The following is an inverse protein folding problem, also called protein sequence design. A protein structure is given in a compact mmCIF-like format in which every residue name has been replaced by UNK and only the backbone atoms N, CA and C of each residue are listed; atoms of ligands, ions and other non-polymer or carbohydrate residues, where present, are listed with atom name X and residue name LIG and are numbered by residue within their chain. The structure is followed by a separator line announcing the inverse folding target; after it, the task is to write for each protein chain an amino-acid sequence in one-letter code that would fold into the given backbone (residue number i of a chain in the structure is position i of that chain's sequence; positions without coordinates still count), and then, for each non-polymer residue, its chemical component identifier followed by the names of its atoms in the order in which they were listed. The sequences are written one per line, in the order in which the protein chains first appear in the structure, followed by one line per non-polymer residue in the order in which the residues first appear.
data_IF_055964828788
#
_entry.id   IF_055964828788
#
_cell.length_a   1.000
_cell.length_b   1.000
_cell.length_c   1.000
_cell.angle_alpha   90.00
_cell.angle_beta   90.00
_cell.angle_gamma   90.00
#
_symmetry.space_group_name_H-M   'P 1'
#
loop_
_entity.id
_entity.type
_entity.pdbx_description
1 polymer ?
#
# COMPACT_ATOMS: atom_id res chain seq x y z
N UNK A 1 43.43 25.35 -62.48
CA UNK A 1 41.80 24.71 -62.86
C UNK A 1 42.36 24.27 -61.22
N UNK A 2 41.39 24.37 -60.26
CA UNK A 2 41.51 23.95 -58.90
C UNK A 2 40.14 23.47 -58.52
N UNK A 3 39.82 22.16 -58.41
CA UNK A 3 38.92 21.48 -57.84
C UNK A 3 38.67 21.19 -56.32
N UNK A 4 37.38 21.67 -55.78
CA UNK A 4 36.80 22.28 -54.98
C UNK A 4 36.14 20.95 -54.28
N UNK A 5 36.67 19.94 -53.85
CA UNK A 5 35.81 18.97 -53.37
C UNK A 5 34.92 19.04 -51.96
N UNK A 6 33.33 19.25 -52.16
CA UNK A 6 32.36 19.53 -51.03
C UNK A 6 32.82 18.71 -50.10
N UNK A 7 33.25 18.81 -48.96
CA UNK A 7 33.04 18.17 -47.10
C UNK A 7 31.77 18.25 -46.77
N UNK A 8 31.05 17.24 -46.52
CA UNK A 8 29.62 17.13 -46.29
C UNK A 8 29.77 16.72 -44.83
N UNK A 9 30.44 17.93 -43.70
CA UNK A 9 30.30 17.17 -42.34
C UNK A 9 28.57 16.94 -42.00
N UNK A 10 28.01 15.68 -42.03
CA UNK A 10 26.98 15.48 -41.27
C UNK A 10 26.60 15.45 -40.15
N UNK A 11 26.27 16.17 -39.14
CA UNK A 11 25.28 16.76 -38.04
C UNK A 11 24.73 15.56 -37.23
N UNK A 12 25.22 14.32 -36.70
CA UNK A 12 24.99 13.50 -36.26
C UNK A 12 24.46 13.91 -34.92
N UNK A 13 22.96 14.44 -34.96
CA UNK A 13 22.58 14.53 -33.56
C UNK A 13 21.87 13.55 -32.84
N UNK A 14 22.65 13.16 -32.00
CA UNK A 14 22.52 12.08 -30.38
C UNK A 14 21.35 12.54 -29.69
N UNK A 15 19.99 12.41 -29.82
CA UNK A 15 19.22 12.79 -28.97
C UNK A 15 19.22 11.72 -28.00
N UNK A 16 19.81 11.57 -26.66
CA UNK A 16 19.66 11.35 -25.68
C UNK A 16 18.41 11.29 -24.89
N UNK A 17 17.04 10.10 -25.24
CA UNK A 17 15.86 9.94 -24.22
C UNK A 17 16.33 9.83 -22.96
N UNK A 18 16.45 10.92 -22.06
CA UNK A 18 16.45 10.94 -21.01
C UNK A 18 15.20 10.51 -20.41
N UNK A 19 15.24 8.59 -20.29
CA UNK A 19 14.50 8.06 -19.64
C UNK A 19 13.87 8.19 -18.23
N UNK A 20 13.08 9.41 -17.76
CA UNK A 20 13.11 9.10 -16.25
C UNK A 20 12.57 8.35 -15.56
N UNK A 21 13.25 7.16 -14.67
CA UNK A 21 12.82 6.15 -14.05
C UNK A 21 12.21 7.16 -13.23
N UNK A 22 11.21 6.36 -12.64
CA UNK A 22 10.54 6.83 -11.24
C UNK A 22 11.48 6.07 -10.25
N UNK A 23 11.94 6.95 -9.40
CA UNK A 23 12.68 6.03 -8.43
C UNK A 23 11.90 5.84 -7.37
N UNK A 24 11.45 4.57 -7.44
CA UNK A 24 10.37 3.71 -6.18
C UNK A 24 11.76 3.66 -5.15
N UNK A 25 11.73 4.38 -3.91
CA UNK A 25 12.11 4.26 -2.92
C UNK A 25 12.23 2.83 -2.35
N UNK A 26 12.65 1.70 -3.03
CA UNK A 26 12.96 0.37 -2.59
C UNK A 26 13.35 0.26 -0.98
N UNK A 27 12.77 0.30 0.06
CA UNK A 27 13.15 0.26 1.17
C UNK A 27 14.15 -0.54 1.54
N UNK A 28 13.77 -2.16 0.94
CA UNK A 28 14.57 -3.44 0.88
C UNK A 28 14.05 -4.32 2.13
N UNK A 29 13.23 -3.35 3.21
CA UNK A 29 12.23 -4.21 3.83
C UNK A 29 11.26 -4.76 4.03
N UNK A 30 11.51 -6.37 4.47
CA UNK A 30 10.24 -7.07 4.39
C UNK A 30 9.19 -6.83 4.88
N UNK A 31 8.05 -6.67 4.73
CA UNK A 31 6.56 -6.07 5.49
C UNK A 31 6.47 -7.13 6.49
N UNK A 32 6.23 -6.68 7.90
CA UNK A 32 6.81 -7.51 9.08
C UNK A 32 5.00 -8.15 8.92
N UNK A 33 5.18 -9.45 9.24
CA UNK A 33 4.03 -10.60 9.60
C UNK A 33 2.78 -10.19 10.72
N UNK A 34 1.76 -9.91 10.31
CA UNK A 34 0.97 -9.72 11.36
C UNK A 34 -0.04 -11.11 11.99
N UNK A 35 0.45 -10.94 13.67
CA UNK A 35 0.30 -12.09 14.45
C UNK A 35 -0.99 -11.68 15.16
N UNK A 36 -2.10 -10.84 15.24
CA UNK A 36 -3.17 -10.89 15.54
C UNK A 36 -4.00 -11.89 15.46
N UNK A 37 -4.77 -12.32 16.83
CA UNK A 37 -6.04 -13.12 16.56
C UNK A 37 -7.37 -12.78 16.29
N UNK A 38 -7.90 -11.67 16.61
CA UNK A 38 -8.89 -11.12 16.66
C UNK A 38 -8.55 -10.23 15.07
N UNK A 39 -9.71 -10.74 14.58
CA UNK A 39 -10.24 -10.80 12.85
C UNK A 39 -11.42 -10.43 12.63
N UNK A 40 -11.77 -9.34 11.87
CA UNK A 40 -13.14 -8.84 11.42
C UNK A 40 -13.18 -9.12 9.89
N UNK A 41 -14.29 -9.89 9.42
CA UNK A 41 -14.34 -9.87 7.93
C UNK A 41 -14.21 -11.15 7.09
N UNK A 42 -12.50 -11.50 7.79
CA UNK A 42 -12.50 -12.82 7.63
C UNK A 42 -11.47 -13.48 8.93
N UNK A 43 -11.28 -15.09 8.69
CA UNK A 43 -10.16 -15.99 9.56
C UNK A 43 -9.06 -14.83 9.47
N UNK A 44 -8.10 -15.38 10.55
CA UNK A 44 -6.93 -14.96 10.55
C UNK A 44 -5.71 -14.49 9.43
N UNK A 45 -5.10 -14.32 9.18
CA UNK A 45 -4.60 -14.28 7.38
C UNK A 45 -2.99 -14.75 7.59
N UNK A 46 -2.68 -15.84 6.80
CA UNK A 46 -1.28 -16.19 7.27
C UNK A 46 -0.07 -15.98 6.10
N UNK A 47 0.82 -16.04 6.40
CA UNK A 47 1.92 -16.12 5.39
C UNK A 47 1.42 -16.17 3.78
N UNK A 48 1.29 -17.55 3.70
CA UNK A 48 0.40 -18.42 2.62
C UNK A 48 -0.13 -18.00 2.07
N UNK A 49 -1.48 -16.94 2.66
CA UNK A 49 -2.79 -16.42 1.90
C UNK A 49 -2.22 -15.10 1.21
N UNK A 50 -1.12 -14.77 1.74
CA UNK A 50 -0.49 -13.16 0.91
C UNK A 50 0.63 -13.93 0.06
N UNK A 51 1.05 -14.55 -0.22
CA UNK A 51 2.07 -14.77 -1.32
C UNK A 51 1.39 -14.81 -2.51
N UNK A 52 2.77 -13.82 -3.76
CA UNK A 52 1.79 -13.29 -4.30
C UNK A 52 1.22 -12.32 -4.75
N UNK A 53 0.80 -11.75 -3.62
CA UNK A 53 -0.10 -10.95 -3.36
C UNK A 53 0.31 -9.54 -2.96
N UNK A 54 -0.18 -8.26 -3.55
CA UNK A 54 0.31 -6.87 -3.51
C UNK A 54 -0.68 -6.61 -2.27
N UNK A 55 -0.25 -6.40 -0.94
CA UNK A 55 -0.91 -5.99 0.13
C UNK A 55 -0.70 -4.19 0.69
N UNK A 56 -1.97 -3.77 0.81
CA UNK A 56 -1.71 -2.68 1.73
C UNK A 56 -2.17 -3.17 2.95
N UNK A 57 -1.53 -2.60 3.93
CA UNK A 57 -1.59 -2.42 5.71
C UNK A 57 -1.91 -1.37 6.02
N UNK A 58 -3.16 -0.37 6.61
CA UNK A 58 -3.58 0.06 6.92
C UNK A 58 -3.76 0.08 8.13
N UNK A 59 -3.07 1.11 8.96
CA UNK A 59 -3.63 1.45 10.80
C UNK A 59 -4.47 2.54 10.28
N UNK A 60 -5.23 2.36 11.08
CA UNK A 60 -6.57 3.00 11.39
C UNK A 60 -7.31 3.05 12.90
N UNK A 61 -8.28 3.75 12.95
CA UNK A 61 -8.99 3.70 14.31
C UNK A 61 -10.26 4.56 13.64
N UNK A 62 -11.30 4.02 14.63
CA UNK A 62 -12.80 4.38 14.52
C UNK A 62 -13.25 5.60 14.19
N UNK A 63 -12.53 6.71 15.74
CA UNK A 63 -13.08 8.00 15.81
C UNK A 63 -11.91 8.71 15.27
N UNK A 64 -10.83 7.94 14.48
CA UNK A 64 -9.94 9.43 13.53
C UNK A 64 -10.49 9.71 12.61
N UNK A 65 -10.29 10.99 12.67
CA UNK A 65 -11.20 12.29 11.21
C UNK A 65 -10.42 11.79 10.26
N UNK A 66 -8.97 11.47 10.11
CA UNK A 66 -8.38 12.01 8.78
C UNK A 66 -8.61 10.30 8.30
N UNK A 67 -8.68 9.27 9.07
CA UNK A 67 -8.69 8.03 8.65
C UNK A 67 -10.32 7.84 7.97
N UNK A 68 -11.28 8.77 8.53
CA UNK A 68 -12.57 8.16 7.69
C UNK A 68 -12.23 9.08 5.97
N UNK A 69 -11.31 10.16 6.16
CA UNK A 69 -11.17 10.96 5.18
C UNK A 69 -10.29 9.80 3.89
N UNK A 70 -9.85 8.89 4.48
CA UNK A 70 -9.18 8.15 3.32
C UNK A 70 -9.73 6.34 2.66
N UNK A 71 -10.52 6.76 4.34
CA UNK A 71 -11.60 5.52 3.72
C UNK A 71 -12.23 4.92 2.23
N UNK A 72 -12.92 5.99 2.35
CA UNK A 72 -13.89 5.77 0.88
C UNK A 72 -12.89 5.00 -0.15
N UNK A 73 -11.53 5.71 -0.31
CA UNK A 73 -10.40 5.49 -1.61
C UNK A 73 -9.94 3.97 -1.01
N UNK A 74 -9.78 3.34 0.22
CA UNK A 74 -9.26 2.37 0.27
C UNK A 74 -10.54 1.02 -0.14
N UNK A 75 -11.66 1.10 0.29
CA UNK A 75 -13.02 0.53 -0.05
C UNK A 75 -12.96 0.56 -1.51
N UNK A 76 -12.58 1.64 -2.45
CA UNK A 76 -12.67 1.49 -3.55
C UNK A 76 -11.76 0.63 -4.11
N UNK A 77 -10.33 0.87 -3.06
CA UNK A 77 -8.89 0.00 -4.07
C UNK A 77 -9.32 -1.24 -3.31
N UNK A 78 -9.55 -1.77 -3.04
CA UNK A 78 -10.32 -3.13 -2.62
C UNK A 78 -11.27 -4.07 -3.22
N UNK A 79 -12.24 -2.98 -3.82
CA UNK A 79 -13.35 -3.69 -4.87
C UNK A 79 -13.07 -4.06 -6.50
N UNK A 80 -11.92 -2.63 -6.44
CA UNK A 80 -11.14 -2.28 -7.87
C UNK A 80 -10.09 -3.76 -8.19
N UNK A 81 -9.68 -3.45 -7.28
CA UNK A 81 -7.76 -4.87 -7.22
C UNK A 81 -8.30 -6.18 -6.48
N UNK A 82 -9.28 -6.60 -5.50
CA UNK A 82 -9.13 -7.70 -5.23
C UNK A 82 -8.75 -9.05 -6.19
N UNK A 83 -10.03 -9.15 -7.25
CA UNK A 83 -9.75 -9.84 -8.09
C UNK A 83 -8.21 -10.17 -8.58
N UNK A 84 -7.56 -9.03 -8.78
CA UNK A 84 -6.08 -9.23 -9.41
C UNK A 84 -5.35 -9.49 -8.78
N UNK A 85 -5.36 -10.08 -7.08
CA UNK A 85 -4.43 -10.61 -6.37
C UNK A 85 -3.79 -9.34 -5.26
N UNK A 86 -4.69 -8.19 -5.23
CA UNK A 86 -4.69 -6.91 -4.08
C UNK A 86 -5.47 -7.40 -2.91
N UNK A 87 -4.58 -7.13 -1.72
CA UNK A 87 -5.12 -7.44 -0.69
C UNK A 87 -5.27 -6.30 0.49
N UNK A 88 -6.38 -6.19 1.07
CA UNK A 88 -6.44 -4.85 2.04
C UNK A 88 -6.28 -5.37 3.25
N UNK A 89 -5.48 -5.24 4.42
CA UNK A 89 -5.39 -5.63 5.92
C UNK A 89 -5.72 -4.34 6.50
N UNK A 90 -6.67 -3.76 7.09
CA UNK A 90 -7.15 -2.72 7.98
C UNK A 90 -6.40 -3.11 9.34
N UNK A 91 -5.41 -2.42 10.04
CA UNK A 91 -5.23 -2.81 11.44
C UNK A 91 -5.47 -1.43 12.16
N UNK A 92 -6.50 -2.19 12.61
CA UNK A 92 -7.28 -1.28 14.14
C UNK A 92 -6.52 -1.25 15.20
N UNK A 93 -5.73 -0.12 15.38
CA UNK A 93 -5.09 0.14 16.42
C UNK A 93 -5.76 1.40 17.88
N UNK A 94 -5.91 1.39 18.96
CA UNK A 94 -6.81 2.31 19.46
C UNK A 94 -5.84 3.28 19.99
N UNK A 95 -6.29 4.76 19.88
CA UNK A 95 -5.86 5.92 20.07
C UNK A 95 -6.49 6.13 21.70
N UNK A 96 -7.63 5.69 21.96
CA UNK A 96 -8.47 6.04 22.96
C UNK A 96 -9.03 4.90 23.27
N UNK A 97 -9.15 4.84 24.87
CA UNK A 97 -9.50 3.71 25.37
C UNK A 97 -11.21 3.24 24.85
N UNK A 98 -12.00 3.66 24.94
CA UNK A 98 -13.02 3.51 24.11
C UNK A 98 -13.43 2.79 23.02
N UNK A 99 -11.55 2.74 21.98
CA UNK A 99 -11.92 2.27 20.81
C UNK A 99 -11.38 0.68 20.71
N UNK A 100 -10.77 0.53 22.35
CA UNK A 100 -10.43 -1.13 22.03
C UNK A 100 -11.43 -1.75 22.54
N UNK A 101 -12.89 -1.44 22.33
CA UNK A 101 -13.82 -2.07 22.57
C UNK A 101 -14.11 -3.09 21.12
N UNK A 102 -14.76 -4.03 21.20
CA UNK A 102 -14.00 -4.85 19.75
C UNK A 102 -15.86 -5.00 19.16
N UNK A 103 -16.78 -4.81 19.95
CA UNK A 103 -17.75 -4.88 19.53
C UNK A 103 -18.41 -3.55 18.85
N UNK A 104 -17.43 -2.48 19.30
CA UNK A 104 -17.71 -1.00 18.90
C UNK A 104 -16.95 -1.02 17.18
N UNK A 105 -15.70 -1.64 17.38
CA UNK A 105 -15.02 -1.87 16.02
C UNK A 105 -16.10 -2.34 15.27
N UNK A 106 -16.15 -3.19 15.74
CA UNK A 106 -17.28 -4.18 14.27
C UNK A 106 -18.66 -3.81 14.46
N UNK A 107 -19.17 -2.97 14.98
CA UNK A 107 -20.54 -2.07 14.88
C UNK A 107 -19.87 -1.06 13.36
N UNK A 108 -18.75 -0.44 13.83
CA UNK A 108 -18.08 0.75 13.02
C UNK A 108 -18.39 0.23 11.69
N UNK A 109 -17.34 -1.00 11.45
CA UNK A 109 -17.19 -2.14 10.46
C UNK A 109 -18.27 -2.15 9.69
N UNK A 110 -19.14 -2.68 10.13
CA UNK A 110 -20.59 -2.72 9.92
C UNK A 110 -21.51 -1.77 9.06
N UNK A 111 -21.37 -0.51 9.87
CA UNK A 111 -22.14 0.46 9.19
C UNK A 111 -21.36 1.21 8.10
N UNK A 112 -20.39 1.21 8.10
CA UNK A 112 -19.29 1.71 6.93
C UNK A 112 -19.47 1.05 6.15
N UNK A 113 -19.82 -0.33 6.20
CA UNK A 113 -19.74 -1.11 5.15
C UNK A 113 -17.64 -1.77 4.70
N UNK A 114 -16.94 -1.67 5.49
CA UNK A 114 -16.30 -2.14 5.57
C UNK A 114 -15.77 -3.35 5.07
N UNK A 115 -15.48 -3.54 4.02
CA UNK A 115 -15.51 -5.50 3.39
C UNK A 115 -13.94 -5.85 3.74
N UNK A 116 -13.52 -5.61 3.45
CA UNK A 116 -11.48 -6.18 3.27
C UNK A 116 -11.76 -6.13 5.12
N UNK A 117 -10.66 -7.75 5.06
CA UNK A 117 -9.92 -7.82 6.59
C UNK A 117 -9.84 -6.92 7.51
N UNK A 118 -9.84 -6.95 8.41
CA UNK A 118 -9.57 -5.93 9.37
C UNK A 118 -8.68 -6.96 10.95
N UNK A 119 -8.14 -6.27 11.63
CA UNK A 119 -7.75 -7.08 12.65
C UNK A 119 -7.53 -6.13 13.87
N UNK A 120 -7.68 -6.59 15.18
CA UNK A 120 -7.59 -5.89 16.07
C UNK A 120 -6.32 -5.83 16.68
N UNK A 121 -5.45 -4.71 17.03
CA UNK A 121 -4.21 -4.57 17.60
C UNK A 121 -4.23 -3.72 19.08
N UNK A 122 -5.32 -4.19 19.96
CA UNK A 122 -5.10 -3.63 20.53
C UNK A 122 -3.97 -3.66 22.13
N UNK A 123 -3.24 -4.55 21.93
CA UNK A 123 -1.30 -4.51 22.35
C UNK A 123 -0.40 -3.59 21.95
N UNK A 124 -1.06 -3.38 20.10
CA UNK A 124 -0.21 -2.67 19.16
C UNK A 124 0.90 -3.39 19.01
N UNK A 125 0.71 -4.55 19.24
CA UNK A 125 1.84 -5.43 18.75
C UNK A 125 2.30 -5.38 17.10
N UNK A 126 1.65 -5.39 16.37
CA UNK A 126 1.64 -5.47 14.57
C UNK A 126 1.70 -3.64 14.63
N UNK A 127 1.34 -2.89 15.20
CA UNK A 127 2.08 -1.54 15.44
C UNK A 127 3.52 -1.18 15.49
N UNK A 128 4.08 -1.97 16.44
CA UNK A 128 5.16 -1.51 17.29
C UNK A 128 6.35 -2.67 15.96
N UNK A 129 5.74 -3.77 15.09
CA UNK A 129 6.35 -4.43 14.33
C UNK A 129 7.04 -3.53 13.13
N UNK A 130 5.41 -2.81 12.70
CA UNK A 130 5.80 -1.59 11.35
C UNK A 130 6.70 -0.05 11.74
N UNK A 131 7.13 -0.02 12.86
CA UNK A 131 7.86 1.14 13.95
C UNK A 131 6.69 2.82 13.61
N UNK A 132 5.28 1.75 13.24
CA UNK A 132 4.00 2.73 13.34
C UNK A 132 4.15 3.96 14.15
N UNK A 133 3.72 4.83 13.70
CA UNK A 133 3.41 6.24 15.08
C UNK A 133 2.40 7.54 14.63
N UNK A 134 1.49 6.70 13.93
CA UNK A 134 0.51 7.83 13.02
C UNK A 134 -0.83 7.37 12.38
N UNK A 135 -1.41 7.55 12.66
CA UNK A 135 -3.02 7.48 12.14
C UNK A 135 -3.51 8.66 10.72
N UNK A 136 -4.05 8.21 9.84
CA UNK A 136 -3.97 7.15 9.26
C UNK A 136 -2.43 6.69 8.66
N UNK A 137 -2.15 5.84 8.36
CA UNK A 137 -1.03 5.71 7.96
C UNK A 137 -0.95 4.24 6.94
N UNK A 138 -0.67 3.98 6.06
CA UNK A 138 -0.64 3.23 4.85
C UNK A 138 0.68 2.57 4.05
N UNK A 139 1.10 0.88 4.17
CA UNK A 139 2.23 0.49 3.96
C UNK A 139 1.75 -0.24 2.92
N UNK A 140 2.20 -0.19 1.40
CA UNK A 140 2.00 -1.33 0.29
C UNK A 140 3.28 -2.30 0.28
N UNK A 141 2.43 -3.22 0.07
CA UNK A 141 3.78 -4.54 -0.17
C UNK A 141 3.36 -4.96 -1.32
N UNK A 142 5.08 -5.48 -1.56
CA UNK A 142 4.82 -6.58 -3.13
C UNK A 142 4.59 -7.45 -2.99
N UNK A 143 4.97 -8.35 -4.06
CA UNK A 143 4.42 -10.05 -3.99
C UNK A 143 5.60 -10.21 -3.59
N UNK A 144 6.50 -9.97 -3.45
CA UNK A 144 7.79 -10.31 -2.34
C UNK A 144 8.14 -10.03 -0.93
N UNK A 145 6.86 -9.33 -0.83
CA UNK A 145 6.89 -9.24 0.60
C UNK A 145 7.88 -8.03 0.94
N UNK A 146 8.36 -7.39 -0.19
CA UNK A 146 9.19 -5.69 0.32
C UNK A 146 8.23 -4.92 0.65
N UNK A 147 8.49 -3.78 1.56
CA UNK A 147 7.58 -2.39 1.47
C UNK A 147 7.76 -1.60 0.73
N UNK A 148 7.22 -1.19 -0.38
CA UNK A 148 7.70 -0.42 -1.57
C UNK A 148 7.35 1.15 -1.24
N UNK A 149 6.06 1.17 -0.90
CA UNK A 149 5.76 2.71 -0.68
C UNK A 149 5.02 2.52 1.08
N UNK A 150 5.12 3.60 1.58
CA UNK A 150 4.29 3.92 3.00
C UNK A 150 3.89 5.78 2.93
N UNK A 151 2.51 6.32 3.12
CA UNK A 151 1.97 7.19 3.21
C UNK A 151 1.91 7.70 4.64
N UNK A 152 1.84 8.30 5.19
CA UNK A 152 1.69 8.80 6.50
C UNK A 152 0.81 9.73 6.38
N UNK A 153 -0.56 9.93 7.16
CA UNK A 153 -1.66 10.88 6.99
C UNK A 153 -2.51 10.88 5.85
N UNK A 154 -3.43 11.39 6.08
CA UNK A 154 -4.27 11.99 4.70
C UNK A 154 -3.86 12.41 3.28
N UNK A 155 -4.25 11.88 2.44
CA UNK A 155 -4.14 12.72 0.99
C UNK A 155 -3.19 11.24 -0.02
N UNK A 156 -2.66 12.09 -1.13
CA UNK A 156 -1.88 10.92 -2.00
C UNK A 156 -2.30 9.80 -2.36
N UNK A 157 -4.10 10.28 -3.07
CA UNK A 157 -4.78 8.83 -3.16
C UNK A 157 -4.56 8.65 -5.11
N UNK A 158 -3.77 9.53 -5.78
CA UNK A 158 -3.80 9.17 -7.12
C UNK A 158 -2.25 8.15 -6.81
N UNK A 159 -1.38 9.06 -6.19
CA UNK A 159 -0.13 8.30 -6.24
C UNK A 159 0.12 6.80 -5.55
N UNK A 160 -0.67 6.49 -4.85
CA UNK A 160 -1.12 5.20 -4.04
C UNK A 160 -1.83 4.60 -4.88
N UNK A 161 -3.08 4.62 -5.58
CA UNK A 161 -3.16 4.12 -6.46
C UNK A 161 -2.41 3.78 -7.92
N UNK A 162 -1.70 4.73 -8.47
CA UNK A 162 -0.73 4.26 -9.15
C UNK A 162 0.63 3.50 -8.88
N UNK A 163 0.62 3.28 -7.62
CA UNK A 163 1.62 2.09 -7.21
C UNK A 163 1.32 0.88 -7.36
N UNK A 164 -0.39 0.95 -6.46
CA UNK A 164 -0.73 -0.31 -6.29
C UNK A 164 -1.01 -1.09 -7.64
N UNK A 165 -1.52 0.17 -8.87
CA UNK A 165 -1.50 -0.47 -10.53
C UNK A 165 -0.20 -0.93 -11.03
N UNK A 166 1.29 -0.51 -10.19
CA UNK A 166 2.24 -0.93 -10.92
C UNK A 166 2.78 -2.12 -10.06
N UNK A 167 2.62 -2.25 -9.21
CA UNK A 167 2.85 -3.78 -8.23
C UNK A 167 2.19 -4.86 -9.13
N UNK A 168 0.85 -4.75 -8.78
CA UNK A 168 0.11 -5.60 -9.25
C UNK A 168 0.49 -6.06 -11.05
N UNK A 169 1.55 -5.30 -11.97
CA UNK A 169 1.66 -5.67 -13.07
C UNK A 169 2.96 -6.29 -12.85
N UNK A 170 3.70 -6.32 -12.07
CA UNK A 170 4.98 -6.99 -11.57
C UNK A 170 4.64 -8.44 -11.37
N UNK A 171 5.90 -8.98 -12.45
CA UNK A 171 5.69 -10.39 -12.29
C UNK A 171 6.16 -11.02 -10.79
N UNK A 172 5.59 -11.96 -10.75
CA UNK A 172 6.91 -13.05 -9.40
C UNK A 172 7.23 -13.62 -9.90
N UNK A 173 8.76 -13.53 -10.18
CA UNK A 173 10.07 -14.29 -10.55
C UNK A 173 9.91 -15.13 -9.87
N UNK A 174 9.71 -16.65 -10.20
CA UNK A 174 9.72 -17.54 -9.69
C UNK A 174 11.33 -18.26 -8.71
#
# INVERSE_FOLDING_TARGET
MIDLTRILVGIITLSALIGWSPVSAETGIKGPMITNETWLNSAPLHESDLKGKVVLVEFWTFSCYNCRNIEPYVKQWHRQYAEQGFVVIGVHSPEFSHERDVDRVQHYVTEHEIRFPVTIDNDFSTWNKYGNRYWPAMYLIDKHRVVRYVRVGEGGYRETEHIIQTLLKEEVQG
#
